data_IF_666282126260
#
_entry.id   IF_666282126260
#
_cell.length_a   1.000
_cell.length_b   1.000
_cell.length_c   1.000
_cell.angle_alpha   90.00
_cell.angle_beta   90.00
_cell.angle_gamma   90.00
#
_symmetry.space_group_name_H-M   'P 1'
#
loop_
_entity.id
_entity.type
_entity.pdbx_description
1 polymer ?
#
# COMPACT_ATOMS: atom_id res chain seq x y z
N UNK A 1 1.83 -3.90 -2.95
CA UNK A 1 1.47 -5.11 -1.96
C UNK A 1 3.35 -5.92 -1.69
N UNK A 2 3.99 -5.66 -0.83
CA UNK A 2 5.14 -6.57 -0.60
C UNK A 2 5.44 -8.14 -1.34
N UNK A 3 6.35 -8.80 -2.19
CA UNK A 3 6.26 -10.12 -2.61
C UNK A 3 6.91 -10.70 -1.77
N UNK A 4 8.18 -9.75 -0.98
CA UNK A 4 8.80 -10.91 -0.04
C UNK A 4 8.25 -11.82 0.71
N UNK A 5 7.08 -11.27 1.11
CA UNK A 5 6.35 -12.54 2.12
C UNK A 5 5.67 -13.57 1.31
N UNK A 6 4.94 -13.55 0.40
CA UNK A 6 4.11 -13.78 -0.83
C UNK A 6 4.93 -15.28 -1.97
N UNK A 7 6.06 -15.01 -2.18
CA UNK A 7 6.86 -15.67 -2.84
C UNK A 7 7.54 -16.17 -2.08
N UNK A 8 8.32 -17.61 -2.34
CA UNK A 8 8.82 -18.59 -1.73
C UNK A 8 10.31 -17.93 -1.54
N UNK A 9 11.31 -18.28 -0.57
CA UNK A 9 12.12 -17.42 -0.21
C UNK A 9 13.16 -18.42 -0.57
N UNK A 10 13.27 -19.25 -1.55
CA UNK A 10 14.53 -19.85 -2.50
C UNK A 10 14.38 -19.18 -3.66
N UNK A 11 13.44 -18.37 -3.71
CA UNK A 11 13.34 -17.24 -5.04
C UNK A 11 13.11 -16.22 -4.74
N UNK A 12 12.95 -15.42 -3.68
CA UNK A 12 13.13 -13.89 -3.20
C UNK A 12 13.27 -14.12 -1.68
N UNK A 13 14.23 -13.71 -1.33
CA UNK A 13 14.64 -13.73 0.39
C UNK A 13 14.19 -12.28 1.16
N UNK A 14 13.54 -12.61 2.00
CA UNK A 14 12.57 -11.76 3.07
C UNK A 14 13.20 -10.82 3.11
N UNK A 15 14.48 -10.84 3.13
CA UNK A 15 15.71 -9.50 3.41
C UNK A 15 16.12 -8.78 2.19
N UNK A 16 15.71 -9.48 0.76
CA UNK A 16 16.60 -8.89 -0.25
C UNK A 16 15.92 -7.43 -0.59
N UNK A 17 16.98 -6.35 -0.49
CA UNK A 17 16.58 -5.37 -1.06
C UNK A 17 16.90 -4.82 -2.58
N UNK A 18 15.60 -3.69 -2.60
CA UNK A 18 15.67 -3.68 -3.92
C UNK A 18 13.85 -3.43 -3.94
N UNK A 19 13.42 -3.17 -4.70
CA UNK A 19 12.06 -2.75 -5.13
C UNK A 19 11.10 -4.13 -6.08
N UNK A 20 10.57 -5.02 -4.62
CA UNK A 20 9.54 -6.01 -5.16
C UNK A 20 8.41 -6.65 -4.48
N UNK A 21 7.86 -5.04 -4.88
CA UNK A 21 6.28 -5.34 -4.89
C UNK A 21 5.11 -4.98 -5.95
N UNK A 22 4.18 -5.39 -5.96
CA UNK A 22 2.90 -5.61 -6.75
C UNK A 22 2.29 -4.44 -6.91
N UNK A 23 1.60 -3.62 -7.77
CA UNK A 23 0.71 -2.75 -7.59
C UNK A 23 -0.43 -3.12 -8.01
N UNK A 24 -1.14 -3.03 -6.92
CA UNK A 24 -2.64 -3.28 -6.92
C UNK A 24 -2.72 -2.27 -7.97
N UNK A 25 -4.28 -2.50 -8.89
CA UNK A 25 -4.76 -1.34 -9.40
C UNK A 25 -6.34 -1.69 -9.13
N UNK A 26 -7.24 -0.39 -8.66
CA UNK A 26 -8.90 -0.98 -8.85
C UNK A 26 -9.14 0.08 -9.69
N UNK A 27 -10.28 -0.09 -10.50
CA UNK A 27 -10.44 1.17 -11.42
C UNK A 27 -11.99 1.35 -10.98
N UNK A 28 -12.11 2.07 -11.27
CA UNK A 28 -13.54 2.63 -10.91
C UNK A 28 -14.22 3.64 -12.16
N UNK A 29 -15.23 3.85 -12.38
CA UNK A 29 -15.58 4.84 -13.57
C UNK A 29 -16.36 5.60 -12.82
N UNK A 30 -16.29 7.01 -13.44
CA UNK A 30 -16.29 8.20 -12.86
C UNK A 30 -18.53 8.41 -12.36
N UNK A 31 -18.65 7.24 -12.90
CA UNK A 31 -20.49 7.60 -12.75
C UNK A 31 -20.66 6.30 -11.30
N UNK A 32 -19.67 5.16 -11.46
CA UNK A 32 -20.13 4.52 -9.73
C UNK A 32 -19.55 5.31 -8.87
N UNK A 33 -20.95 5.13 -8.03
CA UNK A 33 -20.75 5.55 -6.16
C UNK A 33 -19.77 4.24 -5.67
N UNK A 34 -18.50 4.56 -5.22
CA UNK A 34 -17.63 3.76 -4.47
C UNK A 34 -18.14 3.61 -3.46
N UNK A 35 -18.31 2.44 -2.67
CA UNK A 35 -18.55 1.97 -1.65
C UNK A 35 -17.27 1.12 -0.56
N UNK A 36 -17.24 1.22 0.73
CA UNK A 36 -16.33 0.94 0.76
C UNK A 36 -16.21 -0.55 1.50
N UNK A 37 -17.05 -1.14 1.47
CA UNK A 37 -17.15 -2.82 1.82
C UNK A 37 -16.82 -2.80 0.00
N UNK A 38 -16.91 -3.12 -0.74
CA UNK A 38 -17.16 -3.08 -2.39
C UNK A 38 -15.38 -2.71 -2.64
N UNK A 39 -15.12 -1.64 -2.61
CA UNK A 39 -13.18 -1.57 -2.15
C UNK A 39 -12.55 -2.45 -1.94
N UNK A 40 -12.80 -2.78 -0.61
CA UNK A 40 -11.98 -3.96 0.34
C UNK A 40 -12.47 -5.02 -0.24
N UNK A 41 -13.82 -5.38 -0.52
CA UNK A 41 -13.90 -6.62 -1.39
C UNK A 41 -13.05 -7.02 -1.91
N UNK A 42 -12.72 -5.79 -3.26
CA UNK A 42 -12.00 -5.85 -4.83
C UNK A 42 -10.26 -5.64 -4.06
N UNK A 43 -10.21 -5.06 -3.13
CA UNK A 43 -8.74 -5.47 -2.60
C UNK A 43 -8.48 -6.72 -1.84
N UNK A 44 -9.39 -7.37 -1.56
CA UNK A 44 -9.00 -8.45 -0.93
C UNK A 44 -8.89 -9.63 -2.03
N UNK A 45 -10.30 -9.74 -2.97
CA UNK A 45 -9.87 -10.37 -3.84
C UNK A 45 -8.50 -10.37 -5.00
N UNK A 46 -8.28 -8.84 -5.18
CA UNK A 46 -6.78 -9.12 -5.99
C UNK A 46 -5.57 -9.73 -5.00
N UNK A 47 -5.65 -9.23 -4.03
CA UNK A 47 -4.46 -10.09 -3.13
C UNK A 47 -4.60 -11.47 -3.02
N UNK A 48 -5.92 -12.12 -3.21
CA UNK A 48 -6.14 -13.61 -3.14
C UNK A 48 -5.75 -14.24 -4.60
N UNK A 49 -6.27 -13.38 -5.56
CA UNK A 49 -5.38 -13.64 -6.83
C UNK A 49 -4.15 -13.95 -7.42
N UNK A 50 -3.51 -12.24 -6.34
CA UNK A 50 -2.16 -12.45 -6.53
C UNK A 50 -1.58 -13.48 -5.80
N UNK A 51 -1.82 -14.04 -4.79
CA UNK A 51 -1.32 -14.87 -3.62
C UNK A 51 -1.50 -16.28 -4.35
N UNK A 52 -2.85 -17.01 -5.29
CA UNK A 52 -2.93 -18.15 -6.08
C UNK A 52 -2.06 -17.90 -7.58
N UNK A 53 -1.59 -16.79 -7.65
CA UNK A 53 -0.42 -16.85 -9.22
C UNK A 53 0.86 -17.08 -8.63
N UNK A 54 0.86 -17.17 -7.56
CA UNK A 54 1.91 -17.08 -7.07
C UNK A 54 2.39 -18.31 -6.54
N UNK A 55 1.50 -19.19 -6.03
CA UNK A 55 1.67 -20.33 -5.22
C UNK A 55 0.88 -22.00 -6.37
N UNK A 56 0.61 -21.31 -7.14
CA UNK A 56 -0.57 -22.35 -7.98
C UNK A 56 1.15 -23.29 -8.75
N UNK A 57 1.40 -24.54 -7.91
CA UNK A 57 1.22 -25.45 -8.36
C UNK A 57 1.24 -26.70 -7.39
N UNK A 58 0.37 -27.36 -6.34
CA UNK A 58 0.83 -28.51 -5.65
C UNK A 58 0.75 -30.10 -6.11
N UNK A 59 0.19 -29.40 -7.59
CA UNK A 59 0.07 -31.12 -8.35
C UNK A 59 0.78 -31.55 -9.45
N UNK A 60 1.64 -30.33 -9.54
CA UNK A 60 3.18 -31.03 -10.52
C UNK A 60 4.06 -30.31 -9.48
N UNK A 61 4.41 -31.48 -9.00
CA UNK A 61 6.07 -30.72 -8.06
C UNK A 61 7.45 -30.52 -8.82
N UNK A 62 6.69 -29.71 -9.68
CA UNK A 62 7.69 -28.86 -11.17
C UNK A 62 7.71 -27.85 -11.60
N UNK A 63 6.76 -26.54 -11.05
CA UNK A 63 6.75 -25.57 -11.32
C UNK A 63 8.37 -24.91 -10.92
N UNK A 64 8.74 -24.68 -11.87
CA UNK A 64 9.95 -24.08 -12.43
C UNK A 64 10.13 -22.46 -11.16
N UNK A 65 10.76 -22.30 -11.19
CA UNK A 65 11.10 -20.85 -10.31
C UNK A 65 10.76 -19.74 -11.68
N UNK A 66 11.08 -19.90 -12.72
CA UNK A 66 11.22 -19.12 -14.07
C UNK A 66 9.82 -18.88 -14.51
N UNK A 67 8.83 -19.68 -14.58
CA UNK A 67 7.76 -19.79 -14.79
C UNK A 67 6.65 -18.52 -13.96
N UNK A 68 6.98 -18.72 -12.65
CA UNK A 68 6.64 -18.08 -11.40
C UNK A 68 6.99 -16.69 -11.53
N UNK A 69 7.83 -16.66 -11.92
CA UNK A 69 8.69 -15.10 -11.58
C UNK A 69 8.21 -14.46 -13.06
N UNK A 70 7.78 -15.28 -14.47
CA UNK A 70 7.43 -14.52 -15.55
C UNK A 70 5.87 -14.54 -15.55
N UNK A 71 5.00 -15.54 -14.96
CA UNK A 71 3.67 -14.92 -14.42
C UNK A 71 3.73 -13.38 -13.43
N UNK A 72 3.96 -13.41 -12.45
CA UNK A 72 4.22 -12.28 -11.79
C UNK A 72 4.93 -10.69 -12.40
N UNK A 73 5.93 -11.34 -13.63
CA UNK A 73 6.20 -10.09 -14.44
C UNK A 73 5.33 -9.64 -14.98
N UNK A 74 4.50 -10.39 -16.02
CA UNK A 74 3.36 -10.45 -16.63
C UNK A 74 2.05 -9.90 -16.65
N UNK A 75 1.59 -9.87 -14.86
CA UNK A 75 0.64 -9.69 -14.23
C UNK A 75 1.25 -8.29 -13.61
N UNK A 76 2.07 -7.54 -13.66
CA UNK A 76 2.78 -6.93 -13.01
C UNK A 76 2.40 -5.68 -13.93
N UNK A 77 3.16 -6.04 -15.66
CA UNK A 77 3.09 -5.48 -16.49
C UNK A 77 1.88 -5.05 -17.53
N UNK A 78 0.97 -6.03 -17.21
CA UNK A 78 -0.46 -5.76 -17.55
C UNK A 78 -1.20 -4.88 -16.95
N UNK A 79 -1.19 -5.14 -15.48
CA UNK A 79 -2.18 -4.25 -14.34
C UNK A 79 -1.33 -2.30 -15.10
N UNK A 80 0.38 -2.01 -15.17
CA UNK A 80 0.61 -1.32 -15.63
C UNK A 80 0.14 -0.52 -17.10
N UNK A 81 0.11 -1.64 -17.96
CA UNK A 81 -0.23 -0.80 -19.29
C UNK A 81 -2.27 -0.74 -19.21
N UNK A 82 -2.98 -0.88 -18.38
CA UNK A 82 -4.10 -0.08 -18.12
C UNK A 82 -4.21 0.79 -16.75
N UNK A 83 -3.47 1.58 -16.73
CA UNK A 83 -3.46 3.13 -16.29
C UNK A 83 -3.10 3.96 -17.52
N UNK A 84 -3.76 4.67 -18.23
CA UNK A 84 -3.74 5.41 -19.19
C UNK A 84 -3.29 6.88 -18.68
N UNK A 85 -2.27 7.90 -19.09
CA UNK A 85 -1.87 9.22 -19.29
C UNK A 85 -3.30 10.17 -18.63
N UNK A 86 -4.11 10.09 -18.80
CA UNK A 86 -5.20 10.56 -18.36
C UNK A 86 -6.29 9.59 -17.31
N UNK A 87 -5.90 9.15 -16.93
CA UNK A 87 -6.30 8.22 -15.98
C UNK A 87 -6.26 9.32 -14.55
N UNK A 88 -7.37 9.45 -13.49
CA UNK A 88 -6.41 9.85 -12.34
C UNK A 88 -6.30 9.18 -11.40
N UNK A 89 -4.97 8.99 -11.08
CA UNK A 89 -4.49 7.97 -9.69
C UNK A 89 -4.40 8.29 -8.60
N UNK A 90 -4.89 7.40 -7.87
CA UNK A 90 -4.49 7.92 -6.57
C UNK A 90 -3.89 7.17 -5.58
N UNK A 91 -2.50 7.07 -5.14
CA UNK A 91 -1.33 6.24 -5.33
C UNK A 91 -1.09 6.13 -3.62
N UNK A 92 -1.62 4.58 -2.83
CA UNK A 92 -1.68 4.50 -1.39
C UNK A 92 -0.48 3.64 -1.29
N UNK A 93 0.38 3.85 -0.59
CA UNK A 93 1.39 3.13 0.05
C UNK A 93 1.28 2.65 1.67
N UNK A 94 1.29 1.52 2.28
CA UNK A 94 1.49 1.52 3.36
C UNK A 94 2.68 1.08 4.06
N UNK A 95 2.98 1.58 5.00
CA UNK A 95 4.58 1.34 5.36
C UNK A 95 4.20 1.17 7.46
N UNK A 96 2.93 0.56 7.78
CA UNK A 96 2.85 -0.28 8.91
C UNK A 96 3.89 -1.03 8.80
N UNK A 97 3.85 -1.87 9.99
CA UNK A 97 5.22 -2.80 10.39
C UNK A 97 6.28 -2.74 9.80
N UNK A 98 7.20 -1.62 9.03
CA UNK A 98 8.58 -1.27 9.24
C UNK A 98 9.12 -0.88 10.09
N UNK A 99 8.42 -1.33 11.50
CA UNK A 99 9.23 -0.69 12.39
C UNK A 99 10.22 0.23 13.04
N UNK A 100 9.82 1.50 12.21
CA UNK A 100 10.61 2.67 12.54
C UNK A 100 10.47 3.27 13.79
N UNK A 101 9.67 3.34 14.57
CA UNK A 101 9.97 3.39 16.14
C UNK A 101 10.56 2.24 16.57
N UNK A 102 10.82 1.26 16.06
CA UNK A 102 12.17 0.14 16.33
C UNK A 102 14.10 0.91 16.67
N UNK A 103 13.85 2.07 15.82
CA UNK A 103 14.92 2.12 15.24
C UNK A 103 15.61 3.40 16.05
N UNK A 104 16.77 2.29 17.09
CA UNK A 104 17.85 2.68 17.91
C UNK A 104 19.34 2.84 17.53
N UNK A 105 19.50 3.91 17.57
CA UNK A 105 21.11 3.74 16.59
C UNK A 105 22.49 4.44 18.14
N UNK A 106 21.79 4.33 19.18
CA UNK A 106 22.80 4.84 20.60
C UNK A 106 22.00 5.78 20.99
N UNK A 107 21.15 6.03 20.78
CA UNK A 107 20.65 7.69 21.18
C UNK A 107 19.08 7.97 21.86
N UNK A 108 18.09 6.93 21.56
CA UNK A 108 17.09 6.45 22.47
C UNK A 108 15.56 6.31 20.50
N UNK A 109 14.71 5.66 21.28
CA UNK A 109 13.80 5.59 19.87
C UNK A 109 13.36 6.85 19.22
N UNK A 110 13.03 7.02 18.32
CA UNK A 110 12.13 8.18 17.53
C UNK A 110 10.90 8.63 18.26
N UNK A 111 10.48 10.23 18.63
CA UNK A 111 9.86 10.48 18.96
C UNK A 111 8.49 10.83 17.83
N UNK A 112 8.60 10.81 16.65
CA UNK A 112 8.25 10.83 15.28
C UNK A 112 8.77 10.49 14.51
N UNK A 113 7.88 9.94 13.84
CA UNK A 113 8.77 9.68 11.94
C UNK A 113 7.16 9.88 10.98
N UNK A 114 7.51 10.51 10.16
CA UNK A 114 6.41 11.76 9.03
C UNK A 114 7.61 11.27 7.77
N UNK A 115 6.67 10.30 6.73
CA UNK A 115 6.70 10.51 5.47
C UNK A 115 7.29 11.97 4.80
N UNK A 116 8.18 12.51 4.06
CA UNK A 116 8.29 13.59 2.94
C UNK A 116 6.87 13.91 2.48
N UNK A 117 7.13 15.09 2.03
CA UNK A 117 5.85 15.73 1.01
C UNK A 117 6.30 15.81 -0.57
N UNK A 118 5.56 15.15 -1.02
CA UNK A 118 5.99 14.90 -2.37
C UNK A 118 4.97 15.85 -3.44
N UNK A 119 4.94 16.60 -4.29
CA UNK A 119 4.27 17.46 -5.22
C UNK A 119 3.64 15.91 -6.08
N UNK A 120 3.14 15.03 -5.62
CA UNK A 120 1.95 14.31 -6.22
C UNK A 120 0.88 13.89 -5.34
N UNK A 121 -0.10 13.57 -5.62
CA UNK A 121 -1.39 13.31 -5.23
C UNK A 121 -1.08 11.63 -4.74
N UNK A 122 -0.83 11.57 -3.56
CA UNK A 122 -0.53 10.49 -2.72
C UNK A 122 -1.38 9.98 -1.31
N UNK A 123 -1.06 8.84 -0.68
CA UNK A 123 -1.34 8.59 0.85
C UNK A 123 -0.30 7.98 1.32
N UNK A 124 0.00 7.85 2.57
CA UNK A 124 1.27 7.37 3.13
C UNK A 124 0.53 6.71 4.55
N UNK A 125 0.30 5.62 4.57
CA UNK A 125 -0.45 5.00 5.94
C UNK A 125 1.07 4.52 6.69
N UNK A 126 0.60 5.22 8.22
CA UNK A 126 2.07 4.87 9.04
C UNK A 126 1.55 4.45 10.40
N UNK A 127 1.97 3.15 11.44
CA UNK A 127 1.42 2.92 12.36
C UNK A 127 2.00 4.41 13.15
N UNK A 128 0.87 4.60 14.22
CA UNK A 128 0.77 5.67 15.39
C UNK A 128 2.20 4.80 16.54
N UNK A 129 2.46 5.76 16.44
CA UNK A 129 3.64 5.95 17.81
C UNK A 129 3.33 5.19 18.98
N UNK A 130 1.69 5.11 19.69
CA UNK A 130 1.29 4.25 20.44
C UNK A 130 1.05 2.36 19.80
N UNK A 131 1.39 2.51 18.62
CA UNK A 131 1.07 0.84 18.44
C UNK A 131 -0.43 0.46 17.95
N UNK A 132 -1.52 1.36 18.42
CA UNK A 132 -2.88 0.77 18.39
C UNK A 132 -3.15 1.51 17.21
N UNK A 133 -2.51 3.05 16.92
CA UNK A 133 -3.61 3.45 15.49
C UNK A 133 -3.07 3.26 14.00
N UNK A 134 -3.08 4.33 12.98
CA UNK A 134 -3.03 4.52 12.00
C UNK A 134 -2.88 6.13 11.27
N UNK A 135 -1.63 6.37 11.20
CA UNK A 135 -1.58 7.80 10.61
C UNK A 135 -1.62 8.00 9.27
N UNK A 136 -2.77 8.38 8.43
CA UNK A 136 -2.90 8.70 7.20
C UNK A 136 -2.25 10.07 7.00
N UNK A 137 -1.30 10.08 6.48
CA UNK A 137 -0.28 10.99 5.43
C UNK A 137 -1.21 11.42 4.18
N UNK A 138 -2.22 12.61 3.93
CA UNK A 138 -2.72 12.71 2.70
C UNK A 138 -2.14 14.07 1.94
N UNK A 139 -1.86 13.61 0.73
CA UNK A 139 -1.09 14.59 -0.28
C UNK A 139 -2.24 14.69 -1.15
N UNK A 140 -3.13 15.98 -1.52
CA UNK A 140 -4.24 16.73 -2.31
C UNK A 140 -3.57 17.99 -2.80
N UNK A 141 -4.37 18.33 -3.88
CA UNK A 141 -4.47 19.90 -4.18
C UNK A 141 -5.43 20.51 -3.04
N UNK A 142 -4.81 21.51 -3.21
CA UNK A 142 -5.01 22.37 -2.40
C UNK A 142 -6.77 23.13 -2.07
N UNK A 143 -7.62 22.67 -3.40
CA UNK A 143 -8.72 23.21 -3.12
C UNK A 143 -9.36 21.81 -2.91
N UNK A 144 -8.62 20.38 -3.36
CA UNK A 144 -9.48 18.89 -2.87
C UNK A 144 -9.31 18.43 -1.37
N UNK A 145 -8.03 19.04 -0.87
CA UNK A 145 -7.66 19.29 0.65
C UNK A 145 -8.46 20.22 1.75
N UNK A 146 -9.06 21.01 0.91
CA UNK A 146 -9.74 22.42 2.08
C UNK A 146 -11.00 21.29 1.96
N UNK A 147 -11.35 20.25 0.75
CA UNK A 147 -12.99 19.65 0.80
C UNK A 147 -12.53 18.62 1.91
N UNK A 148 -11.36 17.61 1.42
CA UNK A 148 -11.16 16.70 2.68
C UNK A 148 -11.25 16.96 4.09
N UNK A 149 -9.98 17.93 4.39
CA UNK A 149 -10.12 18.02 6.20
C UNK A 149 -11.77 18.47 6.58
N UNK A 150 -12.83 18.96 6.00
CA UNK A 150 -13.91 19.12 6.61
C UNK A 150 -15.36 18.69 5.82
N UNK A 151 -14.84 17.16 5.71
CA UNK A 151 -15.87 15.99 5.34
C UNK A 151 -16.47 15.23 6.46
N UNK A 152 -17.60 15.77 6.59
CA UNK A 152 -18.15 15.01 7.87
C UNK A 152 -18.26 13.77 8.23
N UNK A 153 -18.31 12.86 7.27
CA UNK A 153 -18.17 11.45 7.26
C UNK A 153 -16.82 10.94 7.61
N UNK A 154 -15.41 11.75 7.22
CA UNK A 154 -14.35 11.04 7.30
C UNK A 154 -13.95 12.10 9.03
N UNK A 155 -14.33 13.06 9.54
CA UNK A 155 -14.53 13.54 10.57
C UNK A 155 -14.94 12.61 11.55
N UNK A 156 -16.11 11.73 11.35
CA UNK A 156 -16.28 10.69 12.04
C UNK A 156 -15.43 9.69 12.86
N UNK A 157 -14.50 9.40 11.89
CA UNK A 157 -13.25 7.84 11.92
C UNK A 157 -11.73 8.41 12.03
N UNK A 158 -11.48 9.72 11.83
CA UNK A 158 -10.32 10.60 12.04
C UNK A 158 -10.63 11.85 12.45
N UNK A 159 -8.95 11.93 12.97
CA UNK A 159 -8.85 13.51 13.61
C UNK A 159 -7.54 14.32 12.65
N UNK A 160 -8.00 15.06 11.61
CA UNK A 160 -7.01 15.85 11.36
C UNK A 160 -6.25 16.40 11.68
N UNK A 161 -4.50 16.11 11.14
CA UNK A 161 -3.15 17.01 12.00
C UNK A 161 -3.82 17.47 13.13
N UNK A 162 -3.19 16.09 13.88
CA UNK A 162 -3.52 16.26 15.67
C UNK A 162 -2.13 16.95 15.74
N UNK A 163 -1.78 17.22 16.89
CA UNK A 163 -0.76 17.78 17.63
C UNK A 163 0.00 16.57 17.65
N UNK A 164 1.91 16.19 17.32
CA UNK A 164 2.66 15.45 18.04
C UNK A 164 3.23 15.63 19.52
N UNK A 165 2.54 14.48 19.99
CA UNK A 165 2.65 14.12 21.80
C UNK A 165 4.53 13.82 21.69
N UNK A 166 5.09 14.77 22.32
CA UNK A 166 6.28 14.58 22.57
C UNK A 166 6.66 14.18 23.91
N UNK A 167 6.10 13.18 24.10
CA UNK A 167 6.39 12.22 25.32
C UNK A 167 7.75 11.52 25.96
#
# INVERSE_FOLDING_TARGET
>A
MDLRPRVPSSLLPHKAIGNFFFLSLLKETSESKMEIQETVFKLRKTKEELNQLITKDPEDGRTNSDEAKERIASAMLSSLCEVSPETETYAVSSWCRMSFYEADFGWGLPVWVAPDSVDKTQVVLMDAKDGEGIEAWVTLPETDMATFEHDDELLLFAIPSPSVLIQ
#
